data_IF_690750798336
#
_entry.id   IF_690750798336
#
_cell.length_a   1.000
_cell.length_b   1.000
_cell.length_c   1.000
_cell.angle_alpha   90.00
_cell.angle_beta   90.00
_cell.angle_gamma   90.00
#
_symmetry.space_group_name_H-M   'P 1'
#
loop_
_entity.id
_entity.type
_entity.pdbx_description
1 polymer ?
#
# COMPACT_ATOMS: atom_id res chain seq x y z
N UNK A 1 -0.57 -10.17 31.11
CA UNK A 1 -0.97 -10.76 29.83
C UNK A 1 -2.06 -10.83 29.79
N UNK A 2 -2.38 -10.23 28.77
CA UNK A 2 -4.60 -10.32 28.74
C UNK A 2 -4.74 -11.49 28.19
N UNK A 3 -5.70 -12.11 28.15
CA UNK A 3 -6.05 -13.37 28.22
C UNK A 3 -7.59 -13.17 27.23
N UNK A 4 -6.80 -13.73 25.79
CA UNK A 4 -8.15 -13.33 25.11
C UNK A 4 -9.12 -14.62 24.72
N UNK A 5 -10.38 -14.73 24.84
CA UNK A 5 -11.45 -15.47 24.34
C UNK A 5 -11.32 -16.10 22.84
N UNK A 6 -11.12 -15.49 22.14
CA UNK A 6 -11.40 -15.79 20.52
C UNK A 6 -10.04 -14.98 19.69
N UNK A 7 -9.46 -15.70 18.88
CA UNK A 7 -8.53 -14.89 18.11
C UNK A 7 -8.54 -13.69 17.27
N UNK A 8 -10.15 -13.47 17.09
CA UNK A 8 -10.37 -12.23 16.23
C UNK A 8 -9.96 -10.79 17.14
N UNK A 9 -10.10 -11.11 18.79
CA UNK A 9 -10.05 -10.09 19.25
C UNK A 9 -9.02 -9.69 20.11
N UNK A 10 -7.50 -11.18 19.96
CA UNK A 10 -6.45 -10.56 19.86
C UNK A 10 -5.52 -9.63 18.57
N UNK A 11 -6.18 -10.43 17.07
CA UNK A 11 -6.01 -9.55 16.27
C UNK A 11 -6.65 -8.42 16.13
N UNK A 12 -7.87 -7.94 16.01
CA UNK A 12 -7.66 -6.54 16.17
C UNK A 12 -7.41 -5.68 17.45
N UNK A 13 -7.10 -6.08 18.86
CA UNK A 13 -6.44 -5.45 19.74
C UNK A 13 -5.00 -4.97 19.39
N UNK A 14 -3.95 -6.22 18.55
CA UNK A 14 -3.13 -5.93 18.05
C UNK A 14 -2.80 -4.91 16.92
N UNK A 15 -4.21 -5.01 15.62
CA UNK A 15 -4.25 -3.81 14.74
C UNK A 15 -4.09 -2.58 15.30
N UNK A 16 -4.99 -2.05 16.25
CA UNK A 16 -5.16 -1.36 17.00
C UNK A 16 -3.89 -0.93 17.38
N UNK A 17 -3.31 -1.29 17.83
CA UNK A 17 -1.85 -0.93 19.08
C UNK A 17 -0.63 -0.80 17.68
N UNK A 18 -1.05 -1.27 16.29
CA UNK A 18 -0.16 -1.07 15.54
C UNK A 18 -0.73 0.34 15.04
N UNK A 19 -1.76 0.58 14.64
CA UNK A 19 -2.10 1.82 14.18
C UNK A 19 -1.40 3.14 15.41
N UNK A 20 -2.29 2.81 16.56
CA UNK A 20 -1.56 3.57 17.64
C UNK A 20 0.16 4.14 17.76
N UNK A 21 0.60 2.79 17.27
CA UNK A 21 2.46 3.23 17.21
C UNK A 21 2.70 4.07 15.81
N UNK A 22 2.09 3.51 14.66
CA UNK A 22 2.35 4.24 13.35
C UNK A 22 1.91 5.67 13.15
N UNK A 23 1.05 5.75 13.90
CA UNK A 23 0.83 7.65 14.61
C UNK A 23 1.33 8.19 15.34
N UNK A 24 2.05 7.19 16.10
CA UNK A 24 3.45 8.02 17.32
C UNK A 24 4.57 7.82 16.98
N UNK A 25 4.46 7.81 15.41
CA UNK A 25 5.78 8.10 14.46
C UNK A 25 5.86 8.96 13.10
N UNK A 26 5.03 7.95 12.70
CA UNK A 26 4.45 9.04 11.09
C UNK A 26 3.30 10.27 11.68
N UNK A 27 3.60 11.52 11.68
CA UNK A 27 3.17 12.20 12.37
C UNK A 27 2.12 12.92 11.06
N UNK A 28 2.88 13.04 9.55
CA UNK A 28 1.85 13.78 8.43
C UNK A 28 2.07 12.68 7.66
N UNK A 29 0.76 12.80 6.82
CA UNK A 29 0.98 11.98 5.53
C UNK A 29 0.58 13.37 4.69
N UNK A 30 1.34 13.17 3.48
CA UNK A 30 1.30 14.62 2.44
C UNK A 30 0.21 14.55 1.33
N UNK A 31 -0.14 12.94 1.93
CA UNK A 31 -1.56 12.90 0.48
C UNK A 31 -2.99 13.34 1.45
N UNK A 32 -2.63 13.36 2.69
CA UNK A 32 -3.74 13.71 3.68
C UNK A 32 -3.72 15.52 4.14
N UNK A 33 -2.60 16.10 3.67
CA UNK A 33 -2.53 17.52 3.66
C UNK A 33 -3.67 18.61 2.80
N UNK A 34 -4.40 18.99 3.36
CA UNK A 34 -5.38 19.51 2.12
C UNK A 34 -4.78 20.73 1.43
N UNK A 35 -5.48 20.99 0.23
CA UNK A 35 -4.86 21.75 -0.85
C UNK A 35 -4.56 23.23 -0.27
N UNK A 36 -5.42 23.66 0.89
CA UNK A 36 -5.13 25.54 1.06
C UNK A 36 -4.01 25.33 1.96
N UNK A 37 -3.60 24.41 2.24
CA UNK A 37 -2.49 24.30 3.35
C UNK A 37 -1.24 23.99 3.06
N UNK A 38 -0.43 23.79 1.55
CA UNK A 38 0.09 23.43 1.05
C UNK A 38 1.09 24.56 1.16
N UNK A 39 1.00 26.16 1.69
CA UNK A 39 2.37 26.73 1.28
C UNK A 39 2.70 27.06 2.85
N UNK A 40 1.64 26.15 4.18
CA UNK A 40 2.22 26.15 5.18
C UNK A 40 3.65 25.57 5.47
N UNK A 41 4.48 26.67 6.36
CA UNK A 41 5.97 26.10 6.43
C UNK A 41 5.99 24.44 7.45
N UNK A 42 5.20 23.94 8.19
CA UNK A 42 5.07 22.85 8.30
C UNK A 42 4.46 21.79 6.93
N UNK A 43 4.01 22.23 6.15
CA UNK A 43 3.75 21.18 4.89
C UNK A 43 4.71 21.41 3.97
N UNK A 44 5.59 22.34 3.91
CA UNK A 44 6.43 22.52 3.10
C UNK A 44 7.92 21.62 3.57
N UNK A 45 8.09 21.57 5.16
CA UNK A 45 8.91 20.76 5.76
C UNK A 45 8.46 19.28 5.48
N UNK A 46 7.39 19.18 5.59
CA UNK A 46 6.44 17.58 6.00
C UNK A 46 6.54 17.05 4.04
N UNK A 47 6.70 18.09 2.92
CA UNK A 47 7.21 17.36 1.54
C UNK A 47 8.35 17.36 1.64
N UNK A 48 9.19 18.49 2.12
CA UNK A 48 11.07 18.39 2.29
C UNK A 48 11.05 16.96 2.65
N UNK A 49 10.71 16.24 3.58
CA UNK A 49 11.39 15.01 4.46
C UNK A 49 10.85 14.14 3.48
N UNK A 50 9.46 14.08 2.99
CA UNK A 50 8.84 12.76 2.25
C UNK A 50 9.57 12.85 0.93
N UNK A 51 10.46 13.81 0.39
CA UNK A 51 11.74 13.76 -0.78
C UNK A 51 12.80 13.06 -0.07
N UNK A 52 13.25 13.60 0.88
CA UNK A 52 14.48 13.15 1.14
C UNK A 52 14.24 11.55 1.80
N UNK A 53 13.22 11.44 1.86
CA UNK A 53 13.07 10.35 2.33
C UNK A 53 12.96 8.82 1.35
N UNK A 54 11.89 9.32 0.14
CA UNK A 54 12.43 8.70 -0.92
C UNK A 54 13.49 8.80 -1.89
N UNK A 55 13.95 9.58 -1.81
CA UNK A 55 15.47 9.78 -2.67
C UNK A 55 16.15 8.78 -2.19
N UNK A 56 16.53 7.91 -0.97
CA UNK A 56 17.43 7.07 -0.54
C UNK A 56 16.96 5.96 -1.23
N UNK A 57 18.33 5.24 -2.05
CA UNK A 57 18.17 3.66 -2.31
C UNK A 57 18.04 2.95 -1.40
N UNK A 58 16.96 1.65 -1.74
CA UNK A 58 16.93 0.74 -0.93
C UNK A 58 17.21 -0.31 -1.98
N UNK A 59 18.21 -1.07 -1.44
CA UNK A 59 19.34 -2.00 -2.06
C UNK A 59 18.33 -3.30 -1.77
N UNK A 60 17.12 -3.32 -1.36
CA UNK A 60 16.29 -4.64 -0.78
C UNK A 60 15.38 -5.02 -2.14
N UNK A 61 14.88 -5.77 -2.56
CA UNK A 61 14.04 -6.66 -3.54
C UNK A 61 12.91 -5.98 -2.97
N UNK A 62 12.00 -5.19 -3.74
CA UNK A 62 10.53 -4.71 -3.20
C UNK A 62 9.72 -6.06 -2.67
N UNK A 63 9.22 -5.70 -1.53
CA UNK A 63 7.98 -6.54 -0.46
C UNK A 63 9.13 -7.49 0.20
N UNK A 64 10.01 -7.73 -0.07
CA UNK A 64 10.84 -8.38 0.55
C UNK A 64 11.04 -7.91 2.21
N UNK A 65 11.02 -9.03 3.26
CA UNK A 65 10.68 -8.22 4.62
C UNK A 65 12.05 -7.57 5.06
N UNK A 66 13.33 -7.61 4.40
CA UNK A 66 14.34 -6.25 4.47
C UNK A 66 13.83 -5.22 3.92
N UNK A 67 13.20 -5.06 2.83
CA UNK A 67 12.60 -3.83 2.22
C UNK A 67 11.70 -3.12 2.87
N UNK A 68 10.59 -4.12 3.74
CA UNK A 68 9.32 -3.38 4.27
C UNK A 68 10.10 -2.64 5.47
N UNK A 69 11.12 -3.51 6.12
CA UNK A 69 12.08 -3.18 7.60
C UNK A 69 12.81 -1.83 7.08
N UNK A 70 13.43 -1.50 5.61
CA UNK A 70 13.75 -0.54 5.55
C UNK A 70 13.10 0.73 5.32
N UNK A 71 11.36 0.41 4.69
CA UNK A 71 10.52 1.73 4.40
C UNK A 71 10.29 1.65 5.52
N UNK A 72 10.06 1.00 6.55
CA UNK A 72 9.49 1.40 8.00
C UNK A 72 10.67 2.12 8.94
N UNK A 73 11.75 1.69 8.74
CA UNK A 73 13.19 2.72 9.63
C UNK A 73 13.02 4.13 8.77
N UNK A 74 13.18 4.06 7.83
CA UNK A 74 13.12 5.53 7.11
C UNK A 74 12.05 6.11 7.42
N UNK A 75 10.74 5.85 7.35
CA UNK A 75 9.01 5.94 7.66
C UNK A 75 9.49 7.10 9.33
N UNK A 76 9.81 6.07 10.50
CA UNK A 76 10.05 6.84 11.72
C UNK A 76 11.04 7.38 11.84
N UNK A 77 12.55 7.71 11.28
CA UNK A 77 13.27 8.33 11.11
C UNK A 77 13.06 9.86 10.53
N UNK A 78 12.33 9.86 9.42
CA UNK A 78 11.80 11.14 9.16
C UNK A 78 10.78 11.61 9.42
N UNK A 79 9.78 10.77 9.88
CA UNK A 79 8.41 11.31 10.90
C UNK A 79 7.08 11.67 9.99
N UNK A 80 7.20 11.09 8.26
CA UNK A 80 6.59 11.34 7.62
C UNK A 80 6.37 10.11 6.64
N UNK A 81 5.02 10.03 5.92
CA UNK A 81 4.14 8.61 5.35
C UNK A 81 3.25 8.77 4.63
N UNK A 82 2.85 7.74 3.96
CA UNK A 82 1.72 7.92 3.40
C UNK A 82 1.31 6.33 3.55
N UNK A 83 0.27 5.88 2.96
CA UNK A 83 -0.33 4.45 3.07
C UNK A 83 0.75 3.55 2.97
N UNK A 84 1.19 3.40 1.99
CA UNK A 84 2.70 2.15 1.83
C UNK A 84 3.24 2.58 3.24
N UNK A 85 4.31 3.94 3.56
CA UNK A 85 5.34 4.35 4.25
C UNK A 85 4.57 3.31 6.03
N UNK A 86 3.01 3.82 6.44
CA UNK A 86 2.47 3.91 7.46
C UNK A 86 2.15 2.06 7.35
N UNK A 87 1.52 1.20 6.66
CA UNK A 87 1.36 0.39 6.45
C UNK A 87 2.54 -0.44 6.47
N UNK A 88 3.78 -0.74 6.22
CA UNK A 88 5.22 -0.91 6.56
C UNK A 88 5.08 -1.24 8.21
N UNK A 89 5.59 0.22 8.57
CA UNK A 89 5.63 0.60 10.34
C UNK A 89 4.85 -0.52 11.29
N UNK A 90 3.13 -0.23 10.43
CA UNK A 90 2.13 -1.43 11.30
C UNK A 90 2.13 -2.65 11.24
N UNK A 91 2.64 -3.04 9.98
CA UNK A 91 3.11 -4.68 9.18
C UNK A 91 4.50 -4.96 10.34
N UNK A 92 5.47 -4.47 10.51
CA UNK A 92 6.67 -4.56 11.56
C UNK A 92 6.34 -4.83 13.09
N UNK A 93 5.40 -3.83 13.54
CA UNK A 93 4.71 -3.50 14.46
C UNK A 93 4.28 -5.35 14.90
N UNK A 94 3.39 -5.80 13.90
CA UNK A 94 2.74 -6.33 14.26
C UNK A 94 3.42 -7.81 14.02
N UNK A 95 4.60 -7.98 13.21
CA UNK A 95 5.65 -8.94 13.32
C UNK A 95 6.42 -9.20 14.90
N UNK A 96 6.64 -7.77 15.09
CA UNK A 96 7.62 -7.99 16.34
C UNK A 96 6.69 -8.58 17.49
N UNK A 97 5.22 -8.48 17.29
CA UNK A 97 4.48 -8.64 18.54
C UNK A 97 3.51 -10.10 18.37
N UNK A 98 3.05 -10.64 17.36
CA UNK A 98 2.79 -11.63 17.15
C UNK A 98 4.41 -13.17 16.77
N UNK A 99 5.54 -12.36 16.77
CA UNK A 99 6.48 -13.50 16.76
C UNK A 99 7.13 -13.74 18.37
N UNK A 100 6.29 -13.23 19.37
CA UNK A 100 6.55 -13.45 20.93
C UNK A 100 5.62 -14.47 21.09
N UNK A 101 4.09 -14.42 20.52
CA UNK A 101 3.07 -15.44 20.93
C UNK A 101 3.76 -17.24 20.54
N UNK A 102 2.72 -17.57 21.48
CA UNK A 102 2.37 -18.84 21.35
C UNK A 102 2.69 -19.44 19.87
N UNK A 103 3.05 -20.46 19.39
CA UNK A 103 2.85 -20.37 17.61
C UNK A 103 1.89 -20.97 17.29
N UNK A 104 0.56 -21.57 17.94
CA UNK A 104 -1.08 -21.70 17.34
C UNK A 104 -1.78 -20.47 17.51
N UNK A 105 -1.19 -19.40 18.45
CA UNK A 105 -2.02 -18.27 17.98
C UNK A 105 -1.10 -16.97 17.47
N UNK A 106 -0.31 -17.42 17.09
CA UNK A 106 0.45 -16.61 15.58
C UNK A 106 -0.52 -16.38 14.37
N UNK A 107 -1.48 -15.36 13.75
CA UNK A 107 -2.18 -15.29 12.73
C UNK A 107 -0.76 -14.68 11.51
N UNK A 108 -0.99 -15.16 10.46
CA UNK A 108 -0.60 -14.80 9.71
C UNK A 108 -1.10 -13.39 9.32
N UNK A 109 -0.36 -12.76 8.75
CA UNK A 109 0.07 -11.31 8.16
C UNK A 109 0.12 -10.86 6.79
N UNK A 110 -0.18 -10.07 6.13
CA UNK A 110 0.12 -9.63 5.03
C UNK A 110 -0.07 -8.08 4.52
N UNK A 111 0.59 -7.94 3.98
CA UNK A 111 0.92 -6.54 3.19
C UNK A 111 0.11 -6.72 1.81
N UNK A 112 -0.49 -5.60 1.86
CA UNK A 112 -1.88 -5.22 0.86
C UNK A 112 -1.85 -4.16 -0.14
N UNK A 113 -1.61 -4.06 -1.45
CA UNK A 113 -1.84 -2.94 -2.16
C UNK A 113 -3.25 -2.69 -3.29
N UNK A 114 -4.47 -2.48 -2.81
CA UNK A 114 -5.60 -2.58 -3.71
C UNK A 114 -4.64 -1.14 -5.15
N UNK A 115 -4.59 -1.50 -6.04
CA UNK A 115 -4.12 -1.51 -7.23
C UNK A 115 -5.08 -0.06 -8.25
N UNK A 116 -6.17 -0.22 -7.43
CA UNK A 116 -7.82 0.69 -8.29
C UNK A 116 -7.63 2.00 -7.38
N UNK A 117 -6.91 1.97 -6.63
CA UNK A 117 -6.91 3.36 -5.23
C UNK A 117 -5.50 3.33 -5.02
N UNK A 118 -4.65 2.90 -5.09
CA UNK A 118 -3.11 2.58 -5.08
C UNK A 118 -2.71 2.59 -3.62
N UNK A 119 -3.70 1.95 -2.78
CA UNK A 119 -3.77 1.89 -1.24
C UNK A 119 -3.41 0.91 -0.53
N UNK A 120 -2.47 1.35 0.58
CA UNK A 120 -2.18 -0.15 1.11
C UNK A 120 -1.98 -0.08 2.80
N UNK A 121 -2.49 -1.44 3.02
CA UNK A 121 -2.84 -1.92 4.35
C UNK A 121 -2.31 -3.10 4.62
N UNK A 122 -2.42 -3.55 5.99
CA UNK A 122 -2.38 -4.70 6.63
C UNK A 122 -3.21 -5.89 7.15
N UNK A 123 -3.23 -6.99 6.41
CA UNK A 123 -4.36 -8.21 6.61
C UNK A 123 -4.05 -8.73 7.58
N UNK A 124 -4.44 -9.32 8.64
CA UNK A 124 -3.91 -10.50 9.50
C UNK A 124 -5.04 -11.28 9.67
N UNK A 125 -4.56 -12.78 10.20
CA UNK A 125 -5.37 -13.66 10.13
C UNK A 125 -6.29 -14.42 8.90
N UNK A 126 -5.93 -13.69 7.72
CA UNK A 126 -6.75 -14.66 6.52
C UNK A 126 -6.33 -16.11 6.26
N UNK A 127 -6.90 -16.74 5.99
CA UNK A 127 -6.58 -18.20 5.15
C UNK A 127 -5.93 -18.15 3.98
N UNK A 128 -4.74 -18.95 3.76
CA UNK A 128 -4.07 -19.80 2.04
C UNK A 128 -5.12 -20.02 1.41
N UNK A 129 -6.71 -20.41 1.66
CA UNK A 129 -7.48 -20.78 1.10
C UNK A 129 -8.42 -20.24 0.40
N UNK A 130 -8.39 -18.73 0.92
CA UNK A 130 -9.57 -17.84 0.70
C UNK A 130 -8.90 -17.06 -0.60
N UNK A 131 -10.13 -16.74 -1.62
CA UNK A 131 -9.30 -15.52 -2.61
C UNK A 131 -8.93 -14.29 -2.15
N UNK A 132 -7.94 -14.44 -2.38
CA UNK A 132 -7.34 -12.66 -2.35
C UNK A 132 -7.96 -11.39 -2.52
N UNK A 133 -8.68 -11.41 -3.74
CA UNK A 133 -9.07 -10.30 -4.37
C UNK A 133 -10.62 -10.52 -3.98
N UNK A 134 -10.76 -11.13 -3.38
CA UNK A 134 -12.36 -11.08 -2.41
C UNK A 134 -12.70 -10.99 -1.31
N UNK A 135 -12.87 -9.83 -0.86
CA UNK A 135 -13.07 -9.30 1.02
C UNK A 135 -14.49 -10.26 1.50
N UNK A 136 -15.10 -10.70 0.48
CA UNK A 136 -16.30 -11.24 0.80
C UNK A 136 -16.17 -13.07 1.17
N UNK A 137 -14.78 -13.29 0.23
CA UNK A 137 -14.55 -15.02 0.60
C UNK A 137 -13.48 -15.15 1.99
N UNK A 138 -12.87 -13.87 2.21
CA UNK A 138 -12.04 -14.06 3.29
C UNK A 138 -12.85 -14.99 4.37
N UNK A 139 -12.09 -15.06 5.55
CA UNK A 139 -12.87 -16.48 6.67
C UNK A 139 -12.88 -15.07 7.96
N UNK A 140 -13.91 -15.02 8.29
CA UNK A 140 -14.62 -14.48 9.52
C UNK A 140 -13.75 -13.53 10.33
N UNK A 141 -12.74 -14.76 10.50
CA UNK A 141 -11.67 -14.20 11.44
C UNK A 141 -10.23 -13.16 11.33
N UNK A 142 -10.27 -12.76 9.98
CA UNK A 142 -9.70 -11.66 9.44
C UNK A 142 -10.01 -10.45 9.70
N UNK A 143 -9.01 -9.59 9.86
CA UNK A 143 -8.67 -8.45 10.73
C UNK A 143 -8.08 -7.78 9.34
N UNK A 144 -8.73 -6.35 9.27
CA UNK A 144 -8.33 -4.84 8.31
C UNK A 144 -7.11 -4.23 9.43
N UNK A 145 -6.07 -4.19 9.03
CA UNK A 145 -5.33 -2.80 9.85
C UNK A 145 -4.98 -1.50 8.86
N UNK A 146 -5.67 -0.90 8.58
CA UNK A 146 -5.32 0.21 7.94
C UNK A 146 -4.60 1.87 8.90
N UNK A 147 -3.38 1.91 9.03
CA UNK A 147 -2.95 3.21 9.33
C UNK A 147 -2.70 3.72 9.26
N UNK A 148 -3.30 4.29 7.47
CA UNK A 148 -3.59 5.44 6.78
C UNK A 148 -5.11 6.19 7.31
N UNK A 149 -5.63 5.20 7.31
CA UNK A 149 -7.50 5.61 7.59
C UNK A 149 -7.28 5.50 9.07
N UNK A 150 -7.05 5.25 9.81
CA UNK A 150 -6.65 5.09 11.00
C UNK A 150 -7.91 4.10 11.97
N UNK A 151 -8.00 3.40 11.11
CA UNK A 151 -8.70 2.43 11.05
C UNK A 151 -8.83 0.42 11.12
N UNK A 152 -8.96 -0.07 12.43
CA UNK A 152 -9.23 -1.62 12.49
C UNK A 152 -10.68 -1.87 12.77
N UNK A 153 -10.86 -3.06 11.85
CA UNK A 153 -12.45 -3.77 11.89
C UNK A 153 -11.98 -5.36 11.45
N UNK A 154 -12.96 -5.82 11.89
CA UNK A 154 -12.94 -7.89 11.77
C UNK A 154 -14.27 -7.92 10.41
N UNK A 155 -13.37 -8.71 9.52
CA UNK A 155 -14.75 -8.80 8.46
C UNK A 155 -15.87 -9.74 8.94
N UNK A 156 -15.90 -10.10 10.52
CA UNK A 156 -17.03 -9.87 10.27
C UNK A 156 -18.18 -9.45 10.95
N UNK A 157 -17.44 -7.97 11.02
CA UNK A 157 -18.78 -6.71 11.82
C UNK A 157 -19.14 -5.84 10.09
N UNK A 158 -18.66 -6.89 9.54
CA UNK A 158 -19.12 -5.74 7.75
C UNK A 158 -20.29 -6.03 7.19
N UNK A 159 -21.38 -5.45 7.37
CA UNK A 159 -22.43 -5.20 6.40
C UNK A 159 -21.88 -5.53 4.87
N UNK A 160 -22.20 -6.38 4.21
CA UNK A 160 -22.03 -6.05 2.90
C UNK A 160 -23.39 -5.91 2.25
N UNK A 161 -24.42 -5.79 2.98
CA UNK A 161 -25.96 -5.83 2.63
C UNK A 161 -26.35 -3.85 2.64
N UNK A 162 -25.92 -3.56 3.80
CA UNK A 162 -26.26 -2.20 4.07
C UNK A 162 -24.65 -1.61 4.27
N UNK A 163 -24.07 -1.00 3.37
CA UNK A 163 -22.71 -0.18 3.71
C UNK A 163 -22.90 1.57 4.11
N UNK A 164 -23.31 1.52 5.52
CA UNK A 164 -23.72 2.95 5.85
C UNK A 164 -22.55 3.27 6.80
N UNK A 165 -21.21 3.10 7.00
CA UNK A 165 -20.44 3.75 7.69
C UNK A 165 -18.79 3.44 6.78
N UNK A 166 -18.04 4.99 6.75
CA UNK A 166 -16.59 5.07 6.67
C UNK A 166 -15.60 3.72 6.02
N UNK A 167 -15.93 2.67 7.36
CA UNK A 167 -15.30 1.21 7.12
C UNK A 167 -15.28 0.59 5.89
N UNK A 168 -16.06 0.80 5.11
CA UNK A 168 -16.93 0.53 4.05
C UNK A 168 -15.87 1.23 2.89
N UNK A 169 -15.48 2.14 2.97
CA UNK A 169 -14.98 2.98 1.36
C UNK A 169 -13.84 1.64 1.08
N UNK A 170 -12.76 1.09 1.84
CA UNK A 170 -11.92 0.60 1.90
C UNK A 170 -12.59 -0.97 1.13
N UNK A 171 -13.27 -1.44 1.44
CA UNK A 171 -13.87 -2.96 1.11
C UNK A 171 -14.73 -2.35 0.01
N UNK A 172 -15.41 -1.23 -0.30
CA UNK A 172 -16.42 -0.96 -1.44
C UNK A 172 -15.35 -0.65 -2.46
N UNK A 173 -14.30 -0.21 -2.46
CA UNK A 173 -13.42 0.08 -3.30
C UNK A 173 -12.46 -1.54 -3.79
N UNK A 174 -12.44 -2.26 -3.01
CA UNK A 174 -11.92 -3.44 -2.97
C UNK A 174 -13.44 -4.90 -3.80
N UNK A 175 -14.82 -4.41 -3.73
CA UNK A 175 -16.08 -5.00 -3.95
C UNK A 175 -16.28 -4.31 -5.23
N UNK A 176 -15.97 -3.17 -5.69
CA UNK A 176 -16.44 -2.40 -6.71
C UNK A 176 -15.41 -2.92 -8.26
N UNK A 177 -14.80 -3.58 -8.55
CA UNK A 177 -14.17 -3.95 -9.78
C UNK A 177 -15.23 -4.45 -10.68
N UNK A 178 -15.87 -4.30 -12.06
CA UNK A 178 -16.19 -4.97 -12.53
C UNK A 178 -16.28 -6.76 -12.80
N UNK A 179 -16.68 -7.25 -13.64
CA UNK A 179 -16.69 -8.65 -13.91
C UNK A 179 -15.57 -8.50 -15.40
N UNK A 180 -14.83 -7.91 -15.67
CA UNK A 180 -14.16 -7.86 -16.87
C UNK A 180 -12.37 -6.81 -16.73
N UNK A 181 -11.55 -7.45 -16.89
CA UNK A 181 -10.47 -6.54 -17.36
C UNK A 181 -9.91 -5.04 -16.85
N UNK A 182 -9.80 -4.27 -15.91
CA UNK A 182 -9.14 -2.94 -15.93
C UNK A 182 -7.94 -2.61 -16.74
N UNK A 183 -8.36 -1.16 -17.24
CA UNK A 183 -6.86 -0.89 -17.49
C UNK A 183 -6.81 0.23 -16.37
N UNK A 184 -5.68 0.14 -15.78
CA UNK A 184 -4.61 0.86 -15.14
C UNK A 184 -4.83 2.52 -15.61
N UNK A 185 -5.62 3.16 -15.36
CA UNK A 185 -6.39 4.35 -15.89
C UNK A 185 -4.28 5.32 -16.05
N UNK A 186 -3.18 5.92 -15.36
CA UNK A 186 -2.81 6.41 -14.88
C UNK A 186 -1.34 5.32 -15.21
N UNK A 187 -0.90 4.50 -15.70
CA UNK A 187 0.24 4.11 -15.89
C UNK A 187 1.07 5.56 -16.97
N UNK A 188 1.33 6.48 -15.33
CA UNK A 188 2.19 7.65 -16.15
C UNK A 188 3.44 7.89 -16.65
N UNK A 189 4.15 6.13 -16.95
CA UNK A 189 4.57 6.26 -17.59
C UNK A 189 4.66 5.63 -19.17
N UNK A 190 3.63 5.10 -19.47
CA UNK A 190 3.03 4.69 -20.67
C UNK A 190 2.83 6.03 -21.61
N UNK A 191 1.64 6.68 -20.22
CA UNK A 191 1.48 8.25 -20.63
C UNK A 191 2.73 9.34 -21.22
N UNK A 192 3.86 9.16 -20.17
CA UNK A 192 4.58 10.22 -20.61
C UNK A 192 6.04 9.29 -22.11
N UNK A 193 5.97 7.61 -22.29
CA UNK A 193 6.73 7.15 -22.81
C UNK A 193 6.05 7.18 -24.08
N UNK A 194 4.89 7.62 -24.57
CA UNK A 194 3.69 7.71 -25.84
C UNK A 194 3.32 6.45 -25.89
N UNK A 195 3.30 5.48 -24.95
CA UNK A 195 3.28 3.98 -25.42
C UNK A 195 1.55 3.79 -25.34
N UNK A 196 1.29 3.33 -26.62
CA UNK A 196 -0.09 3.03 -26.51
C UNK A 196 -0.64 1.46 -25.94
N UNK A 197 0.52 0.62 -25.72
CA UNK A 197 0.02 -0.44 -25.15
C UNK A 197 -0.29 -0.49 -23.72
N UNK A 198 -1.63 -0.59 -23.65
CA UNK A 198 -2.19 -0.87 -22.27
C UNK A 198 -1.76 -1.50 -21.15
N UNK A 199 -1.39 -0.93 -20.34
CA UNK A 199 -1.15 -2.20 -19.19
C UNK A 199 -2.67 -2.50 -18.81
N UNK A 200 -2.53 -3.78 -19.54
CA UNK A 200 -3.50 -4.61 -18.71
C UNK A 200 -3.53 -5.46 -17.62
N UNK A 201 -4.08 -5.04 -16.74
CA UNK A 201 -3.61 -5.99 -15.70
C UNK A 201 -5.42 -6.86 -15.10
N UNK A 202 -5.32 -8.46 -15.54
CA UNK A 202 -6.54 -8.96 -15.73
C UNK A 202 -7.28 -8.64 -13.86
N UNK A 203 -8.12 -8.24 -14.03
CA UNK A 203 -9.28 -7.69 -13.11
C UNK A 203 -9.56 -8.08 -11.69
N UNK A 204 -9.06 -9.04 -11.54
CA UNK A 204 -9.44 -10.31 -10.24
C UNK A 204 -7.93 -10.06 -9.09
N UNK A 205 -7.98 -8.97 -8.77
CA UNK A 205 -6.87 -8.25 -7.68
C UNK A 205 -6.74 -7.57 -7.35
N UNK A 206 -6.78 -7.63 -5.49
CA UNK A 206 -6.20 -7.19 -4.74
C UNK A 206 -4.74 -7.65 -5.21
N UNK A 207 -3.92 -7.09 -5.09
CA UNK A 207 -2.30 -7.48 -5.25
C UNK A 207 -1.62 -7.87 -3.72
N UNK A 208 -1.72 -8.80 -3.47
CA UNK A 208 -1.30 -9.33 -2.10
C UNK A 208 0.73 -8.92 -2.82
N UNK A 209 0.65 -8.44 -1.54
CA UNK A 209 2.67 -8.29 -2.00
C UNK A 209 3.31 -8.75 -0.90
N UNK A 210 2.96 -9.10 0.06
CA UNK A 210 4.02 -10.06 1.00
C UNK A 210 2.70 -11.15 2.08
N UNK A 211 3.24 -12.27 2.26
CA UNK A 211 2.68 -12.81 3.68
C UNK A 211 3.66 -13.44 3.93
N UNK A 212 3.33 -13.64 5.40
CA UNK A 212 4.03 -14.01 6.45
C UNK A 212 3.11 -15.07 6.98
N UNK A 213 3.37 -16.49 6.92
CA UNK A 213 2.91 -17.34 7.94
C UNK A 213 3.79 -17.96 9.03
N UNK A 214 3.52 -17.47 10.17
CA UNK A 214 4.08 -18.20 11.41
C UNK A 214 4.20 -19.47 11.89
N UNK A 215 3.65 -20.06 11.41
CA UNK A 215 2.86 -21.51 11.48
C UNK A 215 4.10 -22.07 10.67
N UNK A 216 4.25 -21.97 9.65
CA UNK A 216 4.76 -22.84 8.38
C UNK A 216 6.58 -21.50 8.23
N UNK A 217 6.84 -20.85 9.29
CA UNK A 217 7.85 -19.86 8.86
C UNK A 217 8.28 -19.87 7.73
N UNK A 218 6.88 -19.29 6.77
CA UNK A 218 7.34 -18.79 5.28
C UNK A 218 6.77 -17.82 5.19
N UNK A 219 7.61 -17.07 4.27
CA UNK A 219 7.37 -15.65 3.83
C UNK A 219 7.64 -16.14 2.02
N UNK A 220 6.32 -15.22 1.98
CA UNK A 220 5.96 -15.31 0.73
C UNK A 220 5.82 -13.93 0.13
N UNK A 221 6.68 -13.83 -1.18
CA UNK A 221 5.71 -12.74 -2.21
C UNK A 221 5.07 -13.27 -3.21
N UNK A 222 4.51 -12.31 -3.92
CA UNK A 222 3.58 -12.69 -4.24
C UNK A 222 3.33 -10.98 -5.91
N UNK A 223 3.21 -10.88 -7.16
CA UNK A 223 2.96 -10.54 -8.29
C UNK A 223 3.78 -8.96 -7.91
N UNK A 224 5.26 -9.58 -7.93
CA UNK A 224 6.33 -8.70 -7.64
C UNK A 224 6.68 -7.94 -9.38
N UNK A 225 6.09 -8.60 -9.90
CA UNK A 225 5.85 -7.78 -11.08
C UNK A 225 5.31 -6.50 -11.29
N UNK A 226 4.30 -6.50 -10.79
CA UNK A 226 3.17 -5.39 -10.93
C UNK A 226 3.65 -4.26 -10.10
N UNK A 227 4.04 -2.82 -11.34
CA UNK A 227 4.56 -1.84 -11.01
C UNK A 227 3.91 -1.27 -9.43
N UNK A 228 4.34 -0.63 -8.63
CA UNK A 228 3.76 0.66 -7.59
C UNK A 228 3.58 1.04 -8.18
N UNK A 229 2.32 1.51 -8.76
CA UNK A 229 1.99 2.94 -8.97
C UNK A 229 2.52 3.83 -7.16
N UNK A 230 3.25 4.40 -7.51
CA UNK A 230 3.43 5.30 -6.63
C UNK A 230 2.79 6.58 -7.12
N UNK A 231 1.45 6.74 -6.23
CA UNK A 231 0.85 7.81 -6.11
C UNK A 231 1.24 8.83 -7.43
N UNK A 232 0.34 9.19 -8.62
CA UNK A 232 0.29 10.37 -9.45
C UNK A 232 1.43 11.75 -8.92
N UNK A 233 1.91 11.67 -7.38
CA UNK A 233 2.60 12.88 -6.88
C UNK A 233 3.92 12.27 -6.96
N UNK A 234 4.41 10.80 -7.27
CA UNK A 234 6.11 10.65 -7.70
C UNK A 234 6.01 11.60 -9.20
N UNK A 235 6.53 12.91 -8.89
CA UNK A 235 7.23 13.86 -9.90
C UNK A 235 8.06 12.87 -11.02
N UNK A 236 7.97 12.86 -11.88
CA UNK A 236 8.90 11.87 -12.53
C UNK A 236 10.67 12.49 -12.11
N UNK A 237 11.12 11.12 -11.67
CA UNK A 237 12.32 11.71 -11.11
C UNK A 237 13.52 12.99 -12.10
N UNK A 238 14.66 13.43 -11.92
CA UNK A 238 14.98 14.28 -12.83
C UNK A 238 15.53 13.61 -14.03
N UNK A 239 15.42 12.41 -13.89
CA UNK A 239 15.82 11.35 -15.14
C UNK A 239 14.99 11.14 -15.98
N UNK A 240 13.68 10.80 -15.62
CA UNK A 240 12.82 10.95 -16.46
C UNK A 240 12.07 12.15 -17.14
N UNK A 241 12.25 13.39 -16.51
CA UNK A 241 12.13 14.18 -17.74
C UNK A 241 13.32 14.56 -18.04
N UNK A 242 14.61 14.22 -18.23
CA UNK A 242 15.73 14.54 -19.03
C UNK A 242 15.14 13.79 -20.28
N UNK A 243 14.67 12.10 -20.00
CA UNK A 243 14.85 11.21 -21.29
C UNK A 243 13.30 11.85 -22.15
N UNK A 244 12.41 12.62 -21.46
CA UNK A 244 11.31 13.51 -21.83
C UNK A 244 11.60 14.51 -22.94
N UNK A 245 12.51 15.25 -22.31
CA UNK A 245 13.57 16.64 -22.67
C UNK A 245 14.09 16.52 -24.02
N UNK A 246 14.95 14.90 -23.85
CA UNK A 246 15.55 14.58 -25.01
C UNK A 246 14.71 13.89 -25.95
N UNK A 247 13.76 13.38 -25.95
CA UNK A 247 12.64 13.03 -26.77
C UNK A 247 12.17 14.03 -27.23
N UNK A 248 11.87 15.22 -26.60
CA UNK A 248 10.81 16.32 -27.21
C UNK A 248 12.21 17.19 -28.48
N UNK A 249 13.55 17.19 -27.47
CA UNK A 249 14.58 18.16 -28.30
C UNK A 249 14.87 17.01 -29.81
N UNK A 250 14.60 16.25 -29.82
CA UNK A 250 14.48 14.92 -30.77
C UNK A 250 13.76 15.44 -31.80
N UNK A 251 12.18 15.14 -31.57
CA UNK A 251 11.00 15.28 -32.23
C UNK A 251 11.62 16.88 -32.64
N UNK A 252 11.62 18.08 -32.05
CA UNK A 252 12.00 19.10 -32.84
C UNK A 252 13.18 19.18 -34.00
N UNK A 253 14.09 18.27 -33.93
CA UNK A 253 14.67 18.35 -34.83
C UNK A 253 14.63 17.70 -36.05
N UNK A 254 13.25 17.36 -36.80
CA UNK A 254 12.97 16.57 -37.94
C UNK A 254 13.29 17.64 -38.58
N UNK A 255 13.88 17.74 -39.96
CA UNK A 255 13.17 18.74 -41.08
C UNK A 255 11.92 19.04 -41.59
N UNK A 256 11.17 19.88 -41.42
CA UNK A 256 10.17 20.10 -42.30
C UNK A 256 10.11 19.63 -43.56
N UNK A 257 9.97 18.75 -44.06
CA UNK A 257 10.33 18.22 -45.61
C UNK A 257 9.29 16.80 -45.93
N UNK A 258 8.25 16.13 -45.28
CA UNK A 258 7.98 15.10 -45.35
C UNK A 258 6.28 14.93 -44.88
N UNK A 259 4.91 15.98 -45.90
CA UNK A 259 4.13 15.58 -45.96
C UNK A 259 4.00 16.38 -47.34
N UNK A 260 3.73 14.95 -47.89
CA UNK A 260 3.14 14.46 -49.24
C UNK A 260 2.05 13.67 -49.81
#
# INVERSE_FOLDING_TARGET
MKFFSNNSDLQVYYSQKAIDYTLSKIKTSTNQIPEQDYNLPSSQEAFKKMNQMREIEIAYEMYSLEWINEIAVLAEEYGVGNCCEKACVAYLYLYKKFSRLPIEQRPSIELFNNPVTDHFFVVIGRLDSTLSSDPRAWNPNTVICDSWAEESFSMLDVDYCRPTNHDYQIIKDLIKAPENEFVLQCDVLAKANNDKSRVIIPQDRMVLRSRLNFQKNDFQRFNTEVPMAYEMWDYPKPKHYEKQKRLDEAAMSFPQGYHS
#
